data_IF_206654795599
#
_entry.id   IF_206654795599
#
_cell.length_a   1.000
_cell.length_b   1.000
_cell.length_c   1.000
_cell.angle_alpha   90.00
_cell.angle_beta   90.00
_cell.angle_gamma   90.00
#
_symmetry.space_group_name_H-M   'P 1'
#
loop_
_entity.id
_entity.type
_entity.pdbx_description
1 polymer ?
#
# COMPACT_ATOMS: atom_id res chain seq x y z
N UNK A 1 74.07 11.66 -52.42
CA UNK A 1 74.03 11.76 -50.94
C UNK A 1 73.07 10.58 -50.42
N UNK A 2 73.01 10.02 -49.67
CA UNK A 2 72.31 8.46 -49.45
C UNK A 2 71.73 8.80 -48.19
N UNK A 3 70.46 8.45 -48.60
CA UNK A 3 69.47 8.04 -47.29
C UNK A 3 69.19 6.95 -46.90
N UNK A 4 69.73 6.03 -45.95
CA UNK A 4 69.01 5.01 -45.49
C UNK A 4 67.93 4.91 -45.11
N UNK A 5 66.55 4.04 -44.79
CA UNK A 5 65.90 3.97 -44.26
C UNK A 5 66.00 2.72 -43.10
N UNK A 6 65.89 3.11 -42.08
CA UNK A 6 65.34 2.99 -40.46
C UNK A 6 64.55 1.98 -40.93
N UNK A 7 64.87 0.29 -40.73
CA UNK A 7 64.50 -0.90 -40.39
C UNK A 7 64.36 -0.95 -38.62
N UNK A 8 63.70 -0.66 -38.17
CA UNK A 8 63.26 -1.21 -36.83
C UNK A 8 64.05 -2.77 -36.14
N UNK A 9 64.21 -2.80 -35.35
CA UNK A 9 65.13 -3.75 -34.52
C UNK A 9 64.07 -4.89 -34.40
N UNK A 10 64.31 -5.30 -34.87
CA UNK A 10 62.89 -7.31 -34.32
C UNK A 10 63.15 -7.70 -32.92
N UNK A 11 63.87 -6.88 -32.14
CA UNK A 11 63.31 -6.65 -30.79
C UNK A 11 62.65 -6.37 -29.96
N UNK A 12 62.55 -5.06 -30.67
CA UNK A 12 61.52 -3.72 -30.36
C UNK A 12 60.06 -3.97 -30.94
N UNK A 13 59.89 -4.51 -32.18
CA UNK A 13 59.09 -5.36 -32.86
C UNK A 13 57.84 -6.33 -32.00
N UNK A 14 58.82 -7.15 -31.03
CA UNK A 14 58.54 -8.46 -30.32
C UNK A 14 57.86 -7.84 -29.30
N UNK A 15 58.82 -6.75 -28.62
CA UNK A 15 58.51 -6.33 -27.30
C UNK A 15 56.46 -5.53 -27.38
N UNK A 16 57.24 -4.88 -28.46
CA UNK A 16 55.35 -4.24 -29.07
C UNK A 16 54.27 -5.16 -28.85
N UNK A 17 54.73 -6.20 -29.55
CA UNK A 17 53.40 -7.17 -29.87
C UNK A 17 53.16 -8.11 -28.59
N UNK A 18 54.26 -8.06 -27.60
CA UNK A 18 54.14 -8.98 -26.15
C UNK A 18 53.30 -8.04 -25.29
N UNK A 19 53.46 -6.76 -25.80
CA UNK A 19 52.40 -5.60 -25.02
C UNK A 19 51.41 -5.47 -25.55
N UNK A 20 51.24 -5.30 -26.67
CA UNK A 20 49.54 -5.64 -27.24
C UNK A 20 49.12 -6.63 -26.98
N UNK A 21 49.42 -8.12 -27.28
CA UNK A 21 48.78 -8.79 -26.56
C UNK A 21 48.61 -8.94 -24.97
N UNK A 22 49.65 -8.52 -23.91
CA UNK A 22 49.00 -8.29 -22.32
C UNK A 22 47.50 -7.46 -22.45
N UNK A 23 47.61 -5.99 -23.26
CA UNK A 23 46.97 -5.34 -22.76
C UNK A 23 44.94 -5.84 -23.45
N UNK A 24 45.54 -6.55 -24.41
CA UNK A 24 44.21 -7.24 -25.58
C UNK A 24 43.58 -8.15 -24.39
N UNK A 25 44.63 -8.51 -23.33
CA UNK A 25 43.90 -10.01 -22.60
C UNK A 25 43.74 -9.23 -21.57
N UNK A 26 43.93 -8.59 -21.25
CA UNK A 26 43.58 -7.76 -19.95
C UNK A 26 42.69 -7.00 -20.11
N UNK A 27 42.28 -6.31 -21.23
CA UNK A 27 40.62 -5.95 -21.42
C UNK A 27 39.83 -7.10 -22.05
N UNK A 28 40.15 -8.37 -22.23
CA UNK A 28 39.19 -9.01 -22.17
C UNK A 28 38.98 -10.22 -21.15
N UNK A 29 40.26 -9.98 -20.41
CA UNK A 29 39.86 -10.38 -19.09
C UNK A 29 39.00 -9.47 -17.77
N UNK A 30 39.21 -8.30 -17.86
CA UNK A 30 38.49 -7.69 -17.20
C UNK A 30 37.09 -7.33 -17.95
N UNK A 31 36.40 -7.72 -18.72
CA UNK A 31 34.85 -7.31 -19.12
C UNK A 31 33.92 -8.46 -18.65
N UNK A 32 33.99 -9.38 -17.64
CA UNK A 32 33.20 -9.80 -16.69
C UNK A 32 32.60 -9.27 -16.21
N UNK A 33 31.53 -8.39 -16.45
CA UNK A 33 29.94 -8.05 -15.98
C UNK A 33 29.99 -9.15 -15.02
N UNK A 34 29.89 -8.80 -13.53
CA UNK A 34 29.49 -9.37 -12.41
C UNK A 34 27.72 -9.13 -12.60
N UNK A 35 27.10 -10.32 -12.38
CA UNK A 35 26.01 -10.68 -12.72
C UNK A 35 25.30 -9.46 -11.18
N UNK A 36 24.73 -8.34 -12.06
CA UNK A 36 23.51 -7.73 -11.02
C UNK A 36 22.82 -8.23 -10.52
N UNK A 37 23.42 -8.69 -9.03
CA UNK A 37 22.22 -9.53 -8.15
C UNK A 37 20.89 -9.03 -7.96
N UNK A 38 19.44 -9.46 -8.70
CA UNK A 38 18.16 -8.80 -8.81
C UNK A 38 17.59 -8.90 -7.81
N UNK A 39 17.16 -7.28 -7.38
CA UNK A 39 17.24 -6.79 -6.49
C UNK A 39 15.59 -7.22 -6.12
N UNK A 40 15.76 -7.85 -4.55
CA UNK A 40 13.86 -8.56 -4.18
C UNK A 40 13.28 -7.87 -3.16
N UNK A 41 12.59 -8.15 -3.18
CA UNK A 41 11.76 -7.84 -1.61
C UNK A 41 11.20 -8.19 -0.96
N UNK A 42 10.99 -8.01 0.89
CA UNK A 42 10.32 -8.81 1.71
C UNK A 42 8.96 -9.05 1.24
N UNK A 43 8.63 -10.04 1.34
CA UNK A 43 6.69 -10.14 0.75
C UNK A 43 5.84 -9.79 1.79
N UNK A 44 6.34 -9.45 3.31
CA UNK A 44 5.57 -9.02 4.26
C UNK A 44 4.95 -7.39 4.16
N UNK A 45 6.42 -6.41 3.91
CA UNK A 45 6.52 -5.33 4.28
C UNK A 45 6.10 -5.01 2.58
N UNK A 46 6.16 -5.48 1.51
CA UNK A 46 5.68 -5.66 -0.40
C UNK A 46 5.06 -6.27 -0.19
N UNK A 47 3.74 -6.66 -0.15
CA UNK A 47 3.10 -8.42 -0.35
C UNK A 47 2.65 -8.09 -1.83
N UNK A 48 2.16 -9.31 -2.24
CA UNK A 48 1.48 -10.05 -3.39
C UNK A 48 2.56 -9.87 -4.66
N UNK A 49 1.87 -10.00 -5.65
CA UNK A 49 2.51 -10.37 -7.29
C UNK A 49 2.69 -8.67 -7.47
N UNK A 50 4.27 -8.26 -8.18
CA UNK A 50 4.45 -7.50 -8.91
C UNK A 50 2.97 -6.44 -10.01
N UNK A 51 2.38 -7.25 -10.94
CA UNK A 51 0.72 -7.55 -11.29
C UNK A 51 0.11 -7.20 -10.47
N UNK A 52 -0.31 -7.07 -8.83
CA UNK A 52 -0.73 -6.94 -8.31
C UNK A 52 -1.65 -5.30 -7.94
N UNK A 53 -2.86 -5.08 -8.09
CA UNK A 53 -3.49 -3.89 -7.73
C UNK A 53 -2.28 -2.90 -6.33
N UNK A 54 -1.82 -3.75 -5.83
CA UNK A 54 -1.01 -3.04 -5.17
C UNK A 54 0.23 -2.30 -5.77
N UNK A 55 1.16 -3.15 -6.46
CA UNK A 55 1.99 -2.68 -6.90
C UNK A 55 2.31 -2.28 -8.30
N UNK A 56 0.90 -2.42 -9.12
CA UNK A 56 1.03 -1.54 -10.35
C UNK A 56 1.09 -0.22 -10.41
N UNK A 57 2.31 0.53 -11.17
CA UNK A 57 2.04 1.61 -11.05
C UNK A 57 1.13 2.50 -12.05
N UNK A 58 0.79 3.58 -11.94
CA UNK A 58 0.20 4.07 -13.67
C UNK A 58 0.40 4.32 -14.42
N UNK A 59 -0.22 3.97 -15.34
CA UNK A 59 0.23 3.63 -17.04
C UNK A 59 0.12 5.06 -17.65
N UNK A 60 0.79 5.20 -18.62
CA UNK A 60 1.07 6.46 -19.97
C UNK A 60 -0.42 6.94 -20.68
N UNK A 61 -1.67 5.48 -20.29
CA UNK A 61 -2.61 5.74 -20.80
C UNK A 61 -3.82 5.70 -20.13
N UNK A 62 -3.58 5.96 -18.55
CA UNK A 62 -4.01 6.49 -18.14
C UNK A 62 -5.15 7.89 -18.14
N UNK A 63 -6.60 7.55 -18.37
CA UNK A 63 -7.29 8.48 -18.20
C UNK A 63 -7.83 9.13 -17.23
N UNK A 64 -7.91 10.61 -16.35
CA UNK A 64 -8.34 11.51 -15.36
C UNK A 64 -9.44 11.90 -16.28
N UNK A 65 -10.70 11.63 -14.84
CA UNK A 65 -11.45 12.34 -15.01
C UNK A 65 -11.63 13.01 -13.34
N UNK A 66 -12.09 14.57 -13.10
CA UNK A 66 -12.36 15.13 -12.16
C UNK A 66 -13.08 14.04 -10.95
N UNK A 67 -12.08 13.74 -9.75
CA UNK A 67 -12.97 13.11 -8.43
C UNK A 67 -13.77 14.48 -7.77
N UNK A 68 -13.43 15.60 -8.10
CA UNK A 68 -14.13 17.08 -7.01
C UNK A 68 -13.54 16.24 -5.64
N UNK A 69 -12.84 15.89 -5.21
CA UNK A 69 -12.71 15.85 -3.74
C UNK A 69 -12.28 16.88 -2.88
N UNK A 70 -13.06 17.61 -2.08
CA UNK A 70 -13.04 18.50 -1.28
C UNK A 70 -11.48 18.12 -0.26
N UNK A 71 -11.62 19.53 0.40
CA UNK A 71 -10.80 19.42 1.96
C UNK A 71 -11.89 18.95 2.97
N UNK A 72 -11.35 18.00 3.92
CA UNK A 72 -11.55 17.39 4.92
C UNK A 72 -11.63 18.19 6.46
N UNK A 73 -13.02 18.49 7.28
CA UNK A 73 -12.20 19.40 8.64
C UNK A 73 -11.04 18.36 8.97
N UNK A 74 -11.23 17.08 9.16
CA UNK A 74 -10.08 16.21 9.39
C UNK A 74 -9.57 15.17 8.94
N UNK A 75 -8.10 14.83 9.01
CA UNK A 75 -7.73 13.58 8.45
C UNK A 75 -6.86 12.74 9.63
N UNK A 76 -6.87 11.76 9.72
CA UNK A 76 -6.57 10.56 10.78
C UNK A 76 -6.25 9.18 10.19
N UNK A 77 -5.81 8.57 10.32
CA UNK A 77 -5.28 6.93 10.10
C UNK A 77 -6.47 5.94 10.11
N UNK A 78 -6.86 5.56 9.39
CA UNK A 78 -7.52 3.77 9.33
C UNK A 78 -6.82 2.99 9.77
N UNK A 79 -6.50 2.46 11.71
CA UNK A 79 -5.14 1.70 11.98
C UNK A 79 -5.53 0.51 11.73
N UNK A 80 -4.30 -0.63 10.93
CA UNK A 80 -4.87 -2.18 10.54
C UNK A 80 -3.34 -2.85 11.18
N UNK A 81 -3.84 -3.67 11.04
CA UNK A 81 -3.03 -5.09 12.61
C UNK A 81 -2.48 -6.11 11.48
N UNK A 82 -0.44 -6.19 11.51
CA UNK A 82 -0.20 -6.81 10.86
C UNK A 82 0.56 -8.12 11.59
N UNK A 83 0.76 -9.21 11.90
CA UNK A 83 1.41 -10.11 12.44
C UNK A 83 2.01 -11.40 11.50
N UNK A 84 3.43 -11.54 11.51
CA UNK A 84 4.05 -12.79 11.20
C UNK A 84 3.82 -13.72 12.48
N UNK A 85 2.97 -14.61 11.79
CA UNK A 85 2.99 -15.75 12.90
C UNK A 85 4.15 -17.07 13.00
N UNK A 86 4.28 -17.11 14.28
CA UNK A 86 5.39 -18.59 14.62
C UNK A 86 4.79 -19.78 14.81
N UNK A 87 5.64 -20.34 14.06
CA UNK A 87 5.35 -21.94 14.58
C UNK A 87 5.58 -22.04 16.43
N UNK A 88 4.80 -22.65 17.31
CA UNK A 88 5.07 -22.80 18.61
C UNK A 88 4.51 -22.03 19.81
N UNK A 89 3.84 -20.49 19.08
CA UNK A 89 2.67 -19.88 19.54
C UNK A 89 1.71 -20.35 19.82
N UNK A 90 0.93 -20.43 21.45
CA UNK A 90 -0.56 -20.70 21.43
C UNK A 90 -1.63 -20.94 20.23
N UNK A 91 -2.06 -21.85 20.08
CA UNK A 91 -3.51 -21.63 19.12
C UNK A 91 -4.63 -21.18 19.66
N UNK A 92 -5.26 -19.82 19.52
CA UNK A 92 -5.95 -19.02 20.04
C UNK A 92 -7.27 -19.40 18.87
N UNK A 93 -8.51 -19.44 19.42
CA UNK A 93 -9.59 -19.45 18.56
C UNK A 93 -9.53 -18.71 18.35
N UNK A 94 -10.53 -18.43 17.05
CA UNK A 94 -11.14 -16.90 16.42
C UNK A 94 -12.73 -17.47 16.47
N UNK A 95 -13.28 -16.53 16.85
CA UNK A 95 -14.87 -15.74 16.67
C UNK A 95 -15.13 -14.79 16.14
N UNK A 96 -16.17 -14.63 15.93
CA UNK A 96 -16.95 -13.50 15.27
C UNK A 96 -17.13 -12.22 16.18
N UNK A 97 -17.33 -11.39 16.09
CA UNK A 97 -17.31 -10.30 17.16
C UNK A 97 -18.89 -10.30 17.87
N UNK A 98 -19.09 -9.52 18.90
CA UNK A 98 -20.48 -9.69 19.39
C UNK A 98 -21.48 -8.70 18.98
N UNK A 99 -20.17 -7.40 18.59
CA UNK A 99 -20.68 -6.54 18.43
C UNK A 99 -19.78 -5.78 17.56
N UNK A 100 -20.45 -4.33 16.79
CA UNK A 100 -19.58 -3.92 15.65
C UNK A 100 -18.88 -2.83 16.51
N UNK A 101 -19.29 -2.24 17.35
CA UNK A 101 -18.92 -1.15 18.35
C UNK A 101 -18.47 -2.16 19.84
N UNK A 102 -18.48 -1.67 20.64
CA UNK A 102 -17.97 -2.07 22.02
C UNK A 102 -18.61 -2.89 22.03
N UNK A 103 -17.62 -4.11 22.60
CA UNK A 103 -18.55 -5.35 22.85
C UNK A 103 -18.12 -6.46 21.93
N UNK A 104 -16.90 -5.81 21.00
CA UNK A 104 -16.46 -6.99 19.89
C UNK A 104 -15.91 -8.52 20.84
N UNK A 105 -15.20 -8.31 22.18
CA UNK A 105 -14.74 -9.41 22.64
C UNK A 105 -16.00 -10.52 23.13
N UNK A 106 -16.99 -10.23 23.30
CA UNK A 106 -18.43 -10.71 23.64
C UNK A 106 -18.56 -12.27 22.67
N UNK A 107 -18.47 -12.61 21.54
CA UNK A 107 -18.60 -13.16 20.23
C UNK A 107 -18.60 -14.28 20.84
N UNK A 108 -19.50 -15.61 20.45
CA UNK A 108 -19.58 -17.21 20.40
C UNK A 108 -19.42 -17.88 19.34
N UNK A 109 -19.69 -17.08 18.20
CA UNK A 109 -19.89 -18.06 16.95
C UNK A 109 -18.36 -18.26 16.40
N UNK A 110 -18.12 -19.63 16.45
CA UNK A 110 -16.69 -19.91 15.96
C UNK A 110 -16.75 -19.09 14.24
N UNK A 111 -15.24 -19.01 13.70
CA UNK A 111 -15.02 -18.83 12.42
C UNK A 111 -13.96 -19.96 12.24
N UNK A 112 -14.34 -21.05 12.50
CA UNK A 112 -14.02 -22.43 12.35
C UNK A 112 -12.19 -22.58 12.20
N UNK A 113 -11.66 -21.65 12.83
CA UNK A 113 -10.08 -21.35 12.90
C UNK A 113 -9.43 -21.21 14.22
N UNK A 114 -8.20 -21.58 14.15
CA UNK A 114 -7.75 -21.07 15.41
C UNK A 114 -5.68 -20.42 14.76
N UNK A 115 -5.26 -19.19 15.24
CA UNK A 115 -4.03 -18.40 15.05
C UNK A 115 -2.99 -19.32 16.09
N UNK A 116 -1.69 -19.39 15.59
CA UNK A 116 -0.28 -19.14 16.60
C UNK A 116 -0.62 -17.91 17.04
N UNK A 117 -1.22 -17.35 18.16
CA UNK A 117 -0.86 -16.11 18.59
C UNK A 117 -0.05 -15.83 19.97
N UNK A 118 1.06 -14.85 20.29
CA UNK A 118 1.68 -15.17 21.50
C UNK A 118 0.51 -14.24 22.51
N UNK A 119 0.82 -15.13 23.42
CA UNK A 119 -0.50 -14.90 25.30
C UNK A 119 -0.50 -13.69 25.64
N UNK A 120 0.23 -12.67 24.81
CA UNK A 120 0.77 -11.20 25.52
C UNK A 120 0.06 -10.34 24.25
N UNK A 121 -0.21 -10.74 23.19
CA UNK A 121 -0.92 -10.02 21.92
C UNK A 121 -2.09 -9.47 22.48
N UNK A 122 -2.24 -7.96 22.93
CA UNK A 122 -3.62 -7.65 23.10
C UNK A 122 -3.96 -6.75 21.75
N UNK A 123 -5.48 -6.96 21.42
CA UNK A 123 -6.05 -5.48 20.20
C UNK A 123 -7.12 -5.08 21.11
N UNK A 124 -7.45 -3.72 22.08
CA UNK A 124 -8.32 -3.32 22.22
C UNK A 124 -9.51 -3.47 22.03
N UNK A 125 -10.56 -3.44 23.03
CA UNK A 125 -12.21 -3.35 22.05
C UNK A 125 -12.03 -2.13 21.78
N UNK A 126 -13.52 -2.05 20.69
CA UNK A 126 -14.03 -0.60 20.51
C UNK A 126 -14.75 0.05 21.75
N UNK A 127 -14.86 1.19 21.87
CA UNK A 127 -15.47 1.88 22.74
C UNK A 127 -16.46 3.25 22.51
N UNK A 128 -17.40 3.14 23.34
CA UNK A 128 -18.91 3.94 23.20
C UNK A 128 -18.11 5.29 23.84
N UNK A 129 -17.77 5.34 24.54
CA UNK A 129 -17.11 6.66 25.22
C UNK A 129 -15.79 6.28 25.99
N UNK A 130 -14.72 6.98 25.50
CA UNK A 130 -14.56 8.11 24.13
C UNK A 130 -15.11 7.18 23.42
N UNK A 131 -15.60 7.54 21.60
CA UNK A 131 -16.01 6.93 20.57
C UNK A 131 -15.19 6.40 19.79
N UNK A 132 -14.77 5.25 20.12
CA UNK A 132 -13.65 4.79 18.78
C UNK A 132 -14.44 3.01 18.71
N UNK A 133 -14.45 3.08 17.32
CA UNK A 133 -14.63 2.11 16.33
C UNK A 133 -14.14 2.21 15.09
N UNK A 134 -12.33 1.39 15.18
CA UNK A 134 -12.31 1.60 14.11
C UNK A 134 -12.32 -0.15 13.48
N UNK A 135 -11.96 0.18 11.76
CA UNK A 135 -11.87 -1.03 11.24
C UNK A 135 -11.49 -2.50 11.50
N UNK A 136 -10.09 -2.17 12.26
CA UNK A 136 -9.00 -2.92 12.65
C UNK A 136 -8.72 -3.98 11.89
N UNK A 137 -8.79 -3.60 10.41
CA UNK A 137 -8.59 -4.52 9.52
C UNK A 137 -6.95 -5.36 9.41
N UNK A 138 -7.25 -6.94 9.25
CA UNK A 138 -5.69 -6.97 9.77
C UNK A 138 -5.21 -8.26 8.64
N UNK A 139 -4.24 -8.56 8.99
CA UNK A 139 -3.21 -9.99 8.28
C UNK A 139 -2.77 -10.48 9.36
N UNK A 140 -2.49 -12.02 9.01
CA UNK A 140 -1.72 -12.98 9.69
C UNK A 140 -1.34 -13.72 8.64
N UNK A 141 0.47 -13.30 8.40
CA UNK A 141 1.20 -14.36 7.74
C UNK A 141 1.32 -15.63 8.44
N UNK A 142 0.88 -16.44 7.84
CA UNK A 142 0.89 -18.30 8.84
C UNK A 142 2.20 -18.40 8.83
N UNK A 143 2.91 -19.19 9.90
CA UNK A 143 4.50 -19.84 9.72
C UNK A 143 4.44 -20.41 8.59
N UNK A 144 4.12 -21.20 7.45
CA UNK A 144 3.99 -21.66 6.12
C UNK A 144 4.87 -20.44 5.31
N UNK A 145 4.88 -19.36 5.76
CA UNK A 145 5.56 -18.23 5.02
C UNK A 145 4.17 -17.87 3.77
N UNK A 146 3.15 -18.20 3.27
CA UNK A 146 2.56 -18.32 2.06
C UNK A 146 1.33 -17.97 2.76
N UNK A 147 0.36 -18.24 3.18
CA UNK A 147 -0.85 -18.49 3.55
C UNK A 147 -1.13 -17.09 4.37
N UNK A 148 -2.04 -15.74 4.11
CA UNK A 148 -2.50 -14.97 4.58
C UNK A 148 -3.82 -14.82 5.46
N UNK A 149 -3.98 -15.14 7.00
CA UNK A 149 -5.31 -15.14 7.26
C UNK A 149 -5.91 -13.53 7.59
N UNK A 150 -6.64 -13.17 6.65
CA UNK A 150 -7.69 -11.80 7.13
C UNK A 150 -8.68 -11.48 7.96
N UNK A 151 -8.79 -10.72 8.93
CA UNK A 151 -9.90 -10.40 10.34
C UNK A 151 -10.13 -8.94 9.92
N UNK A 152 -11.06 -9.26 10.14
CA UNK A 152 -11.86 -7.30 10.65
C UNK A 152 -13.26 -7.61 11.07
N UNK A 153 -13.53 -6.98 12.19
CA UNK A 153 -12.61 -5.86 12.71
C UNK A 153 -11.87 -7.25 14.16
N UNK A 154 -10.30 -6.34 13.98
CA UNK A 154 -9.53 -7.90 14.73
C UNK A 154 -9.75 -6.79 16.40
N UNK A 155 -10.00 -7.66 17.46
CA UNK A 155 -10.18 -7.29 18.70
C UNK A 155 -9.45 -8.88 19.57
N UNK A 156 -8.60 -8.63 20.24
CA UNK A 156 -8.27 -9.27 21.67
C UNK A 156 -8.60 -9.13 23.21
N UNK A 157 -9.25 -8.88 23.75
CA UNK A 157 -9.32 -8.14 25.05
C UNK A 157 -8.80 -8.68 26.43
N UNK A 158 -8.58 -9.76 25.79
CA UNK A 158 -7.70 -11.09 27.48
C UNK A 158 -6.69 -11.39 26.80
N UNK A 159 -5.17 -11.98 28.13
CA UNK A 159 -3.99 -12.15 27.41
C UNK A 159 -4.09 -13.68 27.80
N UNK A 160 -3.87 -14.44 26.32
CA UNK A 160 -4.40 -16.28 26.76
C UNK A 160 -5.68 -16.18 26.27
N UNK A 161 -6.53 -15.39 26.07
CA UNK A 161 -7.95 -15.54 25.27
C UNK A 161 -7.97 -15.57 23.84
N UNK A 162 -9.29 -15.58 22.94
CA UNK A 162 -9.57 -15.85 21.59
C UNK A 162 -9.39 -15.01 21.12
N UNK A 163 -9.30 -14.55 19.73
CA UNK A 163 -9.26 -13.39 18.77
C UNK A 163 -10.71 -13.54 18.28
N UNK A 164 -11.36 -12.44 18.09
CA UNK A 164 -12.22 -11.60 17.41
C UNK A 164 -12.42 -11.17 16.53
N UNK A 165 -13.26 -11.39 14.83
CA UNK A 165 -12.88 -10.77 14.03
C UNK A 165 -13.67 -11.64 12.96
N UNK A 166 -14.32 -11.22 11.64
CA UNK A 166 -15.17 -11.68 10.95
C UNK A 166 -14.00 -12.49 9.75
N UNK A 167 -13.98 -13.37 9.41
CA UNK A 167 -12.82 -14.13 8.40
C UNK A 167 -13.00 -14.03 6.98
N UNK A 168 -12.05 -13.22 6.35
CA UNK A 168 -12.14 -13.28 4.70
C UNK A 168 -11.22 -14.98 3.99
N UNK A 169 -11.64 -15.52 3.07
CA UNK A 169 -11.23 -16.55 2.49
C UNK A 169 -9.81 -16.35 2.29
N UNK A 170 -9.00 -16.95 3.11
CA UNK A 170 -7.53 -17.99 3.14
C UNK A 170 -6.63 -16.74 1.43
N UNK A 171 -5.56 -16.52 1.42
CA UNK A 171 -4.70 -16.17 0.16
C UNK A 171 -3.24 -16.31 0.25
N UNK A 172 -3.02 -16.21 -0.66
CA UNK A 172 -1.44 -16.72 -1.00
C UNK A 172 -1.16 -15.60 -0.90
N UNK A 173 0.03 -15.10 -0.43
CA UNK A 173 1.25 -13.52 -0.41
C UNK A 173 1.86 -13.63 -1.65
N UNK A 174 1.61 -14.70 -2.45
CA UNK A 174 2.54 -14.67 -3.63
C UNK A 174 1.51 -14.47 -4.66
N UNK A 175 0.18 -13.93 -4.80
CA UNK A 175 -0.88 -14.02 -5.86
C UNK A 175 -1.19 -12.21 -5.56
N UNK A 176 -1.89 -12.30 -6.34
CA UNK A 176 -2.25 -10.74 -6.46
C UNK A 176 -2.71 -10.29 -5.36
N UNK A 177 -3.41 -10.54 -4.53
CA UNK A 177 -3.50 -10.12 -3.00
C UNK A 177 -4.54 -9.20 -3.32
N UNK A 178 -5.83 -9.11 -3.94
CA UNK A 178 -7.26 -8.33 -4.26
C UNK A 178 -7.97 -8.39 -3.31
N UNK A 179 -8.22 -9.42 -2.79
CA UNK A 179 -9.41 -9.18 -1.68
C UNK A 179 -8.78 -9.19 0.10
N UNK A 180 -9.47 -9.06 0.55
CA UNK A 180 -9.24 -9.12 1.89
C UNK A 180 -10.68 -8.69 2.66
N UNK A 181 -10.05 -8.29 4.12
CA UNK A 181 -10.84 -8.25 5.33
C UNK A 181 -11.26 -7.10 5.19
N UNK A 182 -11.13 -5.63 4.29
CA UNK A 182 -11.39 -4.78 4.75
C UNK A 182 -13.43 -4.54 3.79
N UNK A 183 -14.08 -5.05 4.95
CA UNK A 183 -15.15 -5.92 4.13
C UNK A 183 -16.44 -4.34 3.63
N UNK A 184 -16.03 -3.21 3.72
CA UNK A 184 -16.79 -2.14 2.99
C UNK A 184 -16.82 -2.56 1.55
N UNK A 185 -15.22 -2.58 1.01
CA UNK A 185 -14.70 -2.83 -0.61
C UNK A 185 -14.60 -4.39 -0.68
N UNK A 186 -14.07 -5.34 0.62
CA UNK A 186 -14.08 -6.31 -0.24
C UNK A 186 -12.55 -6.26 -0.22
N UNK A 187 -11.63 -5.42 -0.25
CA UNK A 187 -10.22 -5.24 -0.44
C UNK A 187 -9.10 -5.92 0.59
N UNK A 188 -7.92 -5.98 0.11
CA UNK A 188 -6.78 -6.44 1.51
C UNK A 188 -6.72 -5.41 2.42
N UNK A 189 -6.56 -6.44 3.41
CA UNK A 189 -6.38 -5.77 4.85
C UNK A 189 -5.09 -5.65 4.78
N UNK A 190 -3.87 -5.92 3.80
CA UNK A 190 -2.34 -5.21 3.75
C UNK A 190 -1.81 -4.66 2.84
N UNK A 191 -2.69 -5.20 1.96
CA UNK A 191 -2.18 -4.64 0.28
C UNK A 191 -2.43 -3.03 0.58
N UNK A 192 -1.79 -2.01 -0.02
CA UNK A 192 -1.65 -0.80 -0.16
C UNK A 192 -1.49 0.32 1.29
N UNK A 193 -1.26 -0.39 2.56
CA UNK A 193 -1.28 0.05 3.74
C UNK A 193 0.22 0.91 4.08
N UNK A 194 0.10 1.65 4.43
CA UNK A 194 1.36 2.55 4.56
C UNK A 194 1.95 1.39 6.07
N UNK A 195 3.25 1.56 5.61
CA UNK A 195 4.09 0.58 6.57
C UNK A 195 4.80 1.45 7.77
N UNK A 196 5.24 0.95 8.74
CA UNK A 196 6.10 1.98 9.80
C UNK A 196 7.68 1.58 9.08
N UNK A 197 8.02 3.07 8.81
CA UNK A 197 9.43 3.77 8.08
C UNK A 197 8.71 4.28 6.75
N UNK A 198 7.68 4.25 6.56
CA UNK A 198 7.41 4.69 5.42
C UNK A 198 7.19 6.41 5.36
N UNK A 199 6.78 7.34 6.16
CA UNK A 199 6.41 7.99 6.40
C UNK A 199 7.64 9.06 6.98
N UNK A 200 8.76 8.08 7.70
CA UNK A 200 9.99 8.47 8.45
C UNK A 200 11.29 8.20 7.65
N UNK A 201 11.52 7.79 6.91
CA UNK A 201 13.19 7.13 6.12
C UNK A 201 12.63 7.56 4.94
N UNK A 202 13.81 7.96 4.41
CA UNK A 202 14.27 8.42 2.86
C UNK A 202 13.78 7.52 1.85
N UNK A 203 13.42 6.27 1.63
CA UNK A 203 12.97 5.63 0.84
C UNK A 203 11.62 5.84 0.37
N UNK A 204 11.08 5.58 -0.67
CA UNK A 204 10.00 6.09 -1.36
C UNK A 204 8.64 5.01 -0.90
N UNK A 205 7.76 5.38 -1.21
CA UNK A 205 6.69 4.75 -0.57
C UNK A 205 6.54 3.81 -2.51
N UNK A 206 6.46 2.94 -2.83
CA UNK A 206 6.48 2.11 -4.05
C UNK A 206 5.55 1.06 -4.40
N UNK A 207 4.41 1.36 -3.51
CA UNK A 207 3.01 1.09 -3.88
C UNK A 207 1.37 1.89 -3.90
N UNK A 208 0.59 1.39 -4.62
CA UNK A 208 -0.80 1.91 -4.49
C UNK A 208 -1.18 2.60 -3.31
N UNK A 209 -2.17 3.50 -2.66
CA UNK A 209 -2.20 3.64 -1.36
C UNK A 209 -3.81 2.84 -0.82
N UNK A 210 -4.28 3.15 0.56
CA UNK A 210 -5.27 2.98 0.69
C UNK A 210 -6.10 4.40 1.60
N UNK A 211 -7.18 4.62 1.07
CA UNK A 211 -8.14 5.58 1.51
C UNK A 211 -9.65 5.67 1.71
N UNK A 212 -10.05 6.33 2.60
CA UNK A 212 -11.53 6.27 2.86
C UNK A 212 -12.12 7.69 2.84
N UNK A 213 -12.82 7.93 2.31
CA UNK A 213 -13.57 9.45 2.32
C UNK A 213 -14.97 9.02 2.86
N UNK A 214 -15.59 10.23 3.27
CA UNK A 214 -17.17 10.46 3.50
C UNK A 214 -17.97 9.87 2.81
N UNK A 215 -18.35 8.95 2.69
CA UNK A 215 -19.48 8.27 1.54
C UNK A 215 -20.86 9.13 1.22
N UNK A 216 -21.30 9.26 2.32
CA UNK A 216 -22.52 10.91 2.08
C UNK A 216 -21.98 11.91 1.29
N UNK A 217 -21.01 12.32 0.94
CA UNK A 217 -20.48 13.18 0.43
C UNK A 217 -20.04 13.14 -0.45
N UNK A 218 -19.03 11.71 -1.04
CA UNK A 218 -18.41 11.77 -2.35
C UNK A 218 -18.75 10.50 -2.91
N UNK A 219 -19.09 9.18 -2.05
CA UNK A 219 -19.65 8.02 -2.58
C UNK A 219 -20.36 7.76 -3.47
N UNK A 220 -21.09 7.88 -4.90
CA UNK A 220 -21.75 7.06 -5.39
C UNK A 220 -22.67 5.96 -4.53
N UNK A 221 -24.34 5.82 -5.10
CA UNK A 221 -24.49 4.62 -5.21
C UNK A 221 -25.75 5.00 -5.84
N UNK A 222 -26.55 4.19 -6.81
CA UNK A 222 -27.86 3.72 -7.45
C UNK A 222 -27.99 2.35 -7.80
N UNK A 223 -29.14 1.46 -8.11
CA UNK A 223 -29.35 0.42 -7.99
C UNK A 223 -28.76 -0.12 -9.28
N UNK A 224 -28.17 0.58 -10.46
CA UNK A 224 -26.88 0.37 -11.38
C UNK A 224 -26.09 0.27 -10.99
N UNK A 225 -25.24 1.11 -10.30
CA UNK A 225 -23.74 1.40 -9.43
C UNK A 225 -23.96 1.04 -8.12
N UNK A 226 -23.88 0.01 -7.69
CA UNK A 226 -24.41 -0.69 -6.01
C UNK A 226 -23.04 -0.29 -5.08
N UNK A 227 -22.14 1.17 -5.28
CA UNK A 227 -21.49 1.87 -4.28
C UNK A 227 -20.02 0.93 -4.65
N UNK A 228 -19.65 0.44 -5.91
CA UNK A 228 -18.32 -0.32 -5.79
C UNK A 228 -18.12 -0.58 -7.35
N UNK A 229 -16.74 -0.75 -7.76
CA UNK A 229 -16.41 -0.99 -8.86
C UNK A 229 -15.40 -1.27 -8.77
N UNK A 230 -14.68 -2.31 -9.75
CA UNK A 230 -13.44 -3.01 -10.07
C UNK A 230 -12.54 -1.93 -9.13
N UNK A 231 -11.38 -2.75 -8.21
CA UNK A 231 -11.38 -4.00 -7.88
C UNK A 231 -12.07 -4.41 -6.56
N UNK A 232 -12.66 -3.54 -6.12
CA UNK A 232 -13.65 -3.73 -5.03
C UNK A 232 -14.66 -5.07 -5.32
N UNK A 233 -15.34 -5.47 -4.67
CA UNK A 233 -15.95 -6.54 -4.60
C UNK A 233 -17.50 -6.17 -4.36
N UNK A 234 -18.00 -5.46 -3.15
CA UNK A 234 -19.07 -5.11 -2.27
C UNK A 234 -18.68 -3.56 -2.33
N UNK A 235 -19.69 -2.87 -1.22
CA UNK A 235 -19.71 -1.55 -0.88
C UNK A 235 -20.31 -1.77 0.58
N UNK A 236 -19.99 -0.50 1.41
CA UNK A 236 -20.66 -0.43 2.59
C UNK A 236 -21.98 -0.86 3.24
N UNK A 237 -22.35 -1.91 4.14
CA UNK A 237 -23.39 -2.46 4.36
C UNK A 237 -23.96 -1.09 4.86
N UNK A 238 -25.62 -1.13 4.35
CA UNK A 238 -26.01 0.73 4.10
C UNK A 238 -25.65 1.59 3.09
N UNK A 239 -24.64 1.27 1.75
CA UNK A 239 -24.51 2.18 0.99
C UNK A 239 -25.94 2.66 0.12
N UNK A 240 -26.78 2.09 0.14
CA UNK A 240 -27.77 2.45 -0.45
C UNK A 240 -28.72 3.20 0.06
N UNK A 241 -28.04 4.08 1.72
CA UNK A 241 -29.31 4.90 2.16
C UNK A 241 -28.08 5.92 2.85
N UNK A 242 -26.62 5.39 2.36
CA UNK A 242 -25.83 6.40 3.24
C UNK A 242 -24.40 7.13 2.50
N UNK A 243 -24.87 6.68 0.89
CA UNK A 243 -23.87 7.07 -0.01
C UNK A 243 -24.47 7.92 -1.02
N UNK A 244 -24.39 9.14 -0.76
CA UNK A 244 -25.36 10.43 -1.27
C UNK A 244 -24.09 10.94 -2.33
N UNK A 245 -23.36 11.13 -2.59
CA UNK A 245 -22.01 11.59 -3.96
C UNK A 245 -22.67 11.33 -5.22
N UNK A 246 -22.35 12.41 -5.90
CA UNK A 246 -23.44 12.62 -6.97
C UNK A 246 -22.27 12.11 -8.49
N UNK A 247 -21.29 12.05 -8.20
CA UNK A 247 -20.59 11.61 -9.13
C UNK A 247 -20.03 10.13 -9.54
N UNK A 248 -20.79 9.48 -10.48
CA UNK A 248 -20.86 8.23 -10.69
C UNK A 248 -19.53 7.00 -10.65
N UNK A 249 -18.57 7.56 -11.16
CA UNK A 249 -17.27 6.78 -11.25
C UNK A 249 -16.77 7.17 -9.62
N UNK A 250 -17.15 7.64 -9.22
CA UNK A 250 -16.67 7.42 -7.54
C UNK A 250 -17.38 6.94 -6.57
N UNK A 251 -17.03 5.81 -6.24
CA UNK A 251 -17.38 4.79 -5.52
C UNK A 251 -15.99 3.28 -4.78
N UNK A 252 -16.69 2.84 -4.28
CA UNK A 252 -15.59 2.40 -3.48
C UNK A 252 -14.62 1.00 -4.85
N UNK A 253 -12.89 1.20 -4.32
CA UNK A 253 -12.54 0.51 -5.43
C UNK A 253 -11.67 1.46 -6.49
N UNK A 254 -12.29 2.65 -6.35
CA UNK A 254 -12.00 3.74 -7.58
C UNK A 254 -10.38 3.76 -7.25
N UNK A 255 -9.90 3.90 -8.29
CA UNK A 255 -8.18 4.48 -8.64
C UNK A 255 -8.07 5.66 -8.80
N UNK A 256 -8.20 6.85 -8.09
CA UNK A 256 -7.57 7.90 -7.38
C UNK A 256 -5.77 7.90 -7.84
N UNK A 257 -5.65 9.25 -8.67
CA UNK A 257 -4.31 9.58 -8.74
C UNK A 257 -4.20 11.03 -9.02
N UNK A 258 -3.14 11.66 -8.78
CA UNK A 258 -2.68 12.73 -9.33
C UNK A 258 -2.29 13.05 -10.57
N UNK A 259 -2.72 13.87 -11.35
CA UNK A 259 -2.21 13.80 -12.59
C UNK A 259 -0.62 14.70 -12.91
N UNK A 260 0.12 13.48 -14.18
CA UNK A 260 1.51 13.89 -14.31
C UNK A 260 1.67 15.57 -14.59
N UNK A 261 1.01 16.63 -14.79
CA UNK A 261 1.17 17.75 -14.76
C UNK A 261 0.67 18.49 -13.74
N UNK A 262 0.53 17.96 -12.54
CA UNK A 262 0.33 18.45 -11.64
C UNK A 262 2.14 18.28 -10.83
N UNK A 263 2.56 19.25 -10.48
CA UNK A 263 3.84 19.50 -9.54
C UNK A 263 3.90 19.60 -8.25
N UNK A 264 5.02 19.69 -7.59
CA UNK A 264 5.27 20.08 -5.63
C UNK A 264 4.87 21.42 -5.59
N UNK A 265 5.58 22.39 -6.89
CA UNK A 265 5.84 23.37 -7.21
C UNK A 265 4.23 24.06 -6.85
N UNK A 266 3.51 23.45 -7.78
CA UNK A 266 1.99 23.87 -8.45
C UNK A 266 1.03 23.26 -7.01
N UNK A 267 1.34 22.83 -5.91
CA UNK A 267 0.52 22.39 -4.62
C UNK A 267 1.63 23.09 -3.41
N UNK A 268 2.54 23.87 -4.02
CA UNK A 268 3.19 24.29 -2.89
C UNK A 268 3.18 23.57 -1.18
N UNK A 269 3.51 22.48 -1.35
CA UNK A 269 4.06 21.57 -0.30
C UNK A 269 4.82 21.55 0.67
N UNK A 270 4.76 21.40 1.55
CA UNK A 270 6.02 22.31 2.93
C UNK A 270 6.67 21.18 3.48
N UNK A 271 5.61 20.05 4.01
CA UNK A 271 6.55 18.99 4.67
C UNK A 271 6.97 18.31 3.45
N UNK A 272 8.19 17.31 4.17
CA UNK A 272 8.52 16.06 3.36
C UNK A 272 7.78 15.41 3.19
N UNK A 273 6.88 14.54 4.24
CA UNK A 273 5.40 13.19 4.09
C UNK A 273 5.42 13.68 3.37
N UNK A 274 4.68 15.04 3.05
CA UNK A 274 3.55 15.13 1.99
C UNK A 274 3.79 15.22 0.49
N UNK A 275 5.44 15.40 0.39
CA UNK A 275 5.78 15.58 -1.16
C UNK A 275 6.22 13.87 -1.15
N UNK A 276 6.32 12.89 -0.07
CA UNK A 276 6.72 11.21 -0.50
C UNK A 276 5.79 11.51 -0.69
N UNK A 277 4.24 11.08 -0.09
CA UNK A 277 2.81 10.77 -0.87
C UNK A 277 2.46 11.66 -2.19
N UNK A 278 3.06 12.85 -2.22
CA UNK A 278 2.63 13.06 -3.68
C UNK A 278 3.07 12.44 -4.64
N UNK A 279 4.24 11.84 -4.27
CA UNK A 279 4.87 10.99 -5.46
C UNK A 279 4.06 9.79 -5.61
N UNK A 280 4.11 8.95 -4.23
CA UNK A 280 2.99 7.88 -4.44
C UNK A 280 1.97 7.79 -5.41
N UNK A 281 0.94 8.93 -4.99
CA UNK A 281 -0.45 9.54 -5.70
C UNK A 281 -0.12 9.31 -6.98
N UNK A 282 1.15 10.22 -7.21
CA UNK A 282 1.56 10.02 -9.00
C UNK A 282 1.86 9.14 -9.80
N UNK A 283 2.78 8.22 -8.93
CA UNK A 283 3.03 7.00 -9.55
C UNK A 283 2.64 5.53 -9.40
N UNK A 284 1.35 6.24 -8.05
CA UNK A 284 0.67 4.13 -7.69
C UNK A 284 -0.23 4.45 -7.84
N UNK A 285 -1.00 6.12 -7.44
CA UNK A 285 -2.41 5.87 -6.87
C UNK A 285 -2.51 5.79 -5.49
N UNK A 286 -4.22 5.80 -5.08
CA UNK A 286 -4.93 5.26 -3.95
C UNK A 286 -6.31 4.31 -4.37
N UNK A 287 -6.52 3.66 -3.61
CA UNK A 287 -7.61 2.63 -3.94
C UNK A 287 -8.78 3.09 -2.82
N UNK A 288 -9.88 3.99 -2.95
CA UNK A 288 -10.73 3.87 -2.04
C UNK A 288 -11.13 2.63 -1.44
N UNK A 289 -11.00 2.19 -0.14
CA UNK A 289 -11.56 1.06 0.19
C UNK A 289 -12.49 0.81 1.33
N UNK A 290 -12.98 2.01 2.20
CA UNK A 290 -13.99 2.20 3.15
C UNK A 290 -14.74 3.50 3.16
N UNK A 291 -16.11 3.81 3.30
CA UNK A 291 -16.35 4.95 3.88
C UNK A 291 -15.63 5.53 5.26
N UNK A 292 -15.47 6.95 5.17
CA UNK A 292 -15.26 7.40 6.34
C UNK A 292 -16.13 8.00 7.32
N UNK A 293 -15.71 8.37 8.52
CA UNK A 293 -16.50 9.20 9.39
C UNK A 293 -16.87 10.82 8.33
N UNK A 294 -18.16 11.68 9.28
CA UNK A 294 -18.23 12.83 8.58
C UNK A 294 -16.69 13.71 8.65
N UNK A 295 -17.16 14.41 7.52
CA UNK A 295 -16.15 15.63 7.39
C UNK A 295 -14.44 14.83 7.46
N UNK A 296 -14.09 13.56 7.23
CA UNK A 296 -12.98 12.97 7.55
C UNK A 296 -12.06 12.30 6.34
N UNK A 297 -11.23 12.53 6.04
CA UNK A 297 -10.09 11.80 5.11
C UNK A 297 -9.61 10.82 5.76
N UNK A 298 -8.89 9.51 5.34
CA UNK A 298 -8.43 8.72 6.33
C UNK A 298 -7.23 8.40 5.00
N UNK A 299 -5.96 7.85 5.94
CA UNK A 299 -4.96 6.96 5.36
C UNK A 299 -4.59 5.51 5.82
N UNK A 300 -5.26 4.82 5.38
CA UNK A 300 -5.34 3.43 5.93
C UNK A 300 -3.33 2.93 5.89
N UNK A 301 -3.12 2.44 7.46
CA UNK A 301 -1.80 1.85 7.88
C UNK A 301 -1.50 1.41 8.90
N UNK A 302 -0.50 0.74 8.76
CA UNK A 302 0.41 0.17 9.89
C UNK A 302 0.22 -0.10 11.20
N UNK A 303 -0.51 0.01 12.39
CA UNK A 303 -0.18 -0.18 13.51
C UNK A 303 1.24 0.36 13.92
N UNK A 304 1.05 1.36 14.36
CA UNK A 304 2.30 2.27 14.98
C UNK A 304 2.90 3.51 14.23
N UNK A 305 2.82 3.39 12.80
CA UNK A 305 2.93 4.44 12.01
C UNK A 305 2.14 5.96 12.53
N UNK A 306 1.35 6.04 12.94
CA UNK A 306 0.98 7.36 13.70
C UNK A 306 2.09 7.55 15.04
N UNK A 307 2.56 6.47 15.80
CA UNK A 307 3.36 6.88 16.97
C UNK A 307 4.77 7.17 16.45
N UNK A 308 5.25 6.09 15.92
CA UNK A 308 6.43 6.64 15.02
C UNK A 308 6.39 7.92 13.76
N UNK A 309 5.64 8.41 13.65
CA UNK A 309 5.51 9.52 13.04
C UNK A 309 5.35 11.20 13.71
N UNK A 310 4.86 10.86 14.77
CA UNK A 310 4.79 11.46 15.91
C UNK A 310 6.09 11.52 17.06
N UNK A 311 6.86 11.11 16.95
CA UNK A 311 8.46 10.60 17.73
C UNK A 311 9.12 11.65 16.96
N UNK A 312 8.77 11.13 15.49
CA UNK A 312 10.07 11.84 14.19
C UNK A 312 9.72 13.23 14.37
N UNK A 313 8.59 13.70 14.05
CA UNK A 313 8.60 14.72 13.51
C UNK A 313 8.03 15.55 14.70
N UNK A 314 7.96 15.26 15.92
CA UNK A 314 7.37 16.57 16.82
C UNK A 314 5.97 17.02 16.77
N UNK A 315 4.91 16.73 15.69
CA UNK A 315 3.69 16.90 15.90
C UNK A 315 2.54 15.54 15.61
N UNK A 316 1.26 15.18 15.56
CA UNK A 316 0.94 14.35 15.53
C UNK A 316 0.18 14.07 14.14
N UNK A 317 -0.17 12.80 13.39
CA UNK A 317 -0.69 12.20 12.41
C UNK A 317 -2.11 12.19 12.00
N UNK A 318 -2.62 12.47 13.51
CA UNK A 318 -4.46 12.44 13.21
C UNK A 318 -4.25 14.49 13.52
N UNK A 319 -4.87 14.80 12.98
CA UNK A 319 -4.93 16.56 12.93
C UNK A 319 -5.89 17.23 12.32
N UNK A 320 -6.19 18.11 13.12
CA UNK A 320 -7.24 19.50 11.70
C UNK A 320 -6.61 20.85 11.24
N UNK A 321 -5.52 20.79 12.24
CA UNK A 321 -4.68 21.66 11.75
C UNK A 321 -2.91 21.72 11.13
N UNK A 322 -2.70 22.82 11.10
CA UNK A 322 -0.92 22.22 10.70
C UNK A 322 -0.12 22.25 9.44
N UNK A 323 0.92 22.42 9.30
CA UNK A 323 1.27 22.04 8.01
C UNK A 323 0.91 20.76 7.33
N UNK A 324 1.36 19.50 7.61
CA UNK A 324 1.04 18.65 7.14
C UNK A 324 -0.81 18.11 7.04
N UNK A 325 -1.78 18.49 7.50
CA UNK A 325 -2.62 18.53 7.44
C UNK A 325 -2.91 19.27 6.37
N UNK A 326 -2.76 20.10 6.29
CA UNK A 326 -2.60 21.53 5.30
C UNK A 326 -2.71 21.07 3.89
N UNK A 327 -1.02 20.39 3.68
CA UNK A 327 -0.54 20.08 2.97
C UNK A 327 -1.35 18.24 2.24
N UNK A 328 -1.44 17.27 2.80
CA UNK A 328 -2.83 16.09 2.70
C UNK A 328 -3.79 16.39 2.03
N UNK A 329 -4.44 17.36 2.73
CA UNK A 329 -5.83 18.13 2.38
C UNK A 329 -6.03 18.28 0.59
N UNK A 330 -4.68 19.61 0.19
CA UNK A 330 -4.19 19.60 -0.95
C UNK A 330 -4.18 18.26 -2.29
N UNK A 331 -3.08 17.86 -1.52
CA UNK A 331 -3.08 16.46 -2.39
C UNK A 331 -4.87 15.65 -2.24
N UNK A 332 -5.48 15.48 -1.44
CA UNK A 332 -7.18 14.78 -1.56
C UNK A 332 -7.85 15.68 -2.35
N UNK A 333 -7.42 17.22 -2.82
CA UNK A 333 -7.99 17.60 -3.67
C UNK A 333 -7.37 17.90 -5.41
N UNK A 334 -6.20 16.85 -5.23
CA UNK A 334 -5.20 17.60 -6.60
C UNK A 334 -5.32 16.09 -7.29
N UNK A 335 -6.18 14.28 -6.31
CA UNK A 335 -6.44 13.57 -6.96
C UNK A 335 -7.64 13.70 -8.21
N UNK A 336 -7.41 12.77 -9.15
CA UNK A 336 -8.48 12.36 -10.18
C UNK A 336 -8.72 10.80 -10.24
N UNK A 337 -9.90 10.63 -10.53
CA UNK A 337 -9.86 9.16 -10.84
C UNK A 337 -9.40 8.75 -12.57
N UNK A 338 -9.04 7.41 -11.68
CA UNK A 338 -8.51 6.42 -13.55
C UNK A 338 -9.38 6.45 -13.80
N UNK A 339 -10.16 6.76 -14.95
CA UNK A 339 -11.37 5.75 -15.22
C UNK A 339 -11.26 4.54 -15.79
N UNK A 340 -9.98 4.34 -16.53
CA UNK A 340 -9.69 3.07 -17.81
C UNK A 340 -9.19 2.34 -16.64
N UNK A 341 -9.25 2.21 -15.28
CA UNK A 341 -8.89 1.59 -13.91
C UNK A 341 -9.93 0.11 -14.42
N UNK A 342 -9.26 -0.74 -14.67
CA UNK A 342 -10.05 -2.33 -14.56
C UNK A 342 -9.46 -3.44 -14.87
N UNK A 343 -9.42 -4.90 -14.37
CA UNK A 343 -8.36 -6.27 -14.79
C UNK A 343 -7.64 -6.21 -15.70
N UNK A 344 -7.71 -5.55 -16.91
CA UNK A 344 -7.14 -5.85 -18.26
C UNK A 344 -5.41 -4.15 -18.00
N UNK A 345 -6.45 -3.51 -17.22
CA UNK A 345 -5.56 -2.22 -17.09
C UNK A 345 -5.53 -1.37 -15.71
N UNK A 346 -4.93 -2.40 -14.98
CA UNK A 346 -4.80 -1.81 -13.66
C UNK A 346 -4.12 -0.43 -13.11
N UNK A 347 -3.01 -0.01 -13.91
CA UNK A 347 -3.11 1.19 -13.77
C UNK A 347 -3.40 2.19 -15.19
N UNK A 348 -4.49 2.04 -15.57
CA UNK A 348 -4.79 2.62 -16.63
C UNK A 348 -4.38 2.42 -17.90
N UNK A 349 -3.15 1.60 -18.48
CA UNK A 349 -2.80 0.97 -19.20
C UNK A 349 -1.60 1.73 -19.88
N UNK A 350 -1.21 1.65 -20.77
CA UNK A 350 0.42 2.23 -21.36
C UNK A 350 1.57 1.26 -20.96
N UNK A 351 2.46 2.24 -20.66
CA UNK A 351 3.74 2.21 -19.99
C UNK A 351 3.64 2.94 -19.01
N UNK A 352 3.58 1.53 -17.74
CA UNK A 352 4.11 2.04 -16.00
C UNK A 352 4.88 3.33 -15.99
N UNK A 353 4.82 4.30 -15.42
CA UNK A 353 5.34 5.28 -14.72
C UNK A 353 6.71 4.93 -14.10
N UNK A 354 6.79 3.68 -13.51
CA UNK A 354 7.88 3.31 -12.58
C UNK A 354 8.00 1.69 -12.65
N UNK A 355 9.37 1.51 -12.64
CA UNK A 355 9.07 -0.30 -12.73
C UNK A 355 7.98 -1.07 -12.25
N UNK A 356 8.19 -2.20 -12.36
CA UNK A 356 7.12 -3.36 -11.62
C UNK A 356 7.81 -3.32 -10.29
N UNK A 357 7.20 -4.15 -9.28
CA UNK A 357 7.92 -4.48 -8.39
C UNK A 357 8.78 -5.52 -8.32
N UNK A 358 10.02 -5.49 -7.90
CA UNK A 358 10.93 -6.56 -7.73
C UNK A 358 10.29 -7.80 -7.53
N UNK A 359 11.16 -9.08 -7.64
CA UNK A 359 10.31 -10.30 -7.63
C UNK A 359 10.61 -10.55 -5.79
N UNK A 360 9.51 -11.11 -5.07
CA UNK A 360 9.67 -11.62 -3.62
C UNK A 360 10.63 -12.47 -3.87
N UNK A 361 11.66 -12.02 -2.45
CA UNK A 361 13.04 -12.98 -2.15
C UNK A 361 12.70 -13.61 -1.34
N UNK A 362 11.93 -13.87 -0.47
CA UNK A 362 12.26 -14.73 0.62
C UNK A 362 10.70 -14.96 1.22
#
# INVERSE_FOLDING_TARGET
MSIFPFLPNRKRLSQLLIFVVVVVLTIALGSFSTPAKTQTRDKFTWPFASTSIWNMPIGSRARYIPAHIGKAAHFTADLEYFYKLKQGDPLRQVFGPGNWAQGRCTGTQSMGISLPVPDDLIVPDATNHPYYTPNNASAFLMPDGKTLVQLSPLARCQKGGPLYGYRYPDIDIYKDGRGGAHFGSGLSSIGGSIRKGELTNNQPIRHALKVLLWGERYLYYSKSIPGYRWPASNADNGADKLYHGKNPALVQGTLLAIPPKVTLASLRLQTSTAKKLFYALQDYGAYVVDSAAPETHYLAVEKGVPEEFGKTFGYGFDSTSGKFYQDVMKLFSAVYIIENNGPKSIGGGGTPRKPLAPPIGN
#
